data_IF_996621497109
#
_entry.id   IF_996621497109
#
_cell.length_a   1.000
_cell.length_b   1.000
_cell.length_c   1.000
_cell.angle_alpha   90.00
_cell.angle_beta   90.00
_cell.angle_gamma   90.00
#
_symmetry.space_group_name_H-M   'P 1'
#
loop_
_entity.id
_entity.type
_entity.pdbx_description
1 polymer ?
#
# COMPACT_ATOMS: atom_id res chain seq x y z
N UNK A 1 -1.11 -6.54 2.16
CA UNK A 1 0.16 -6.99 2.17
C UNK A 1 -0.40 -8.11 1.12
N UNK A 2 0.16 -8.76 -0.17
CA UNK A 2 0.07 -9.43 -1.12
C UNK A 2 1.21 -10.55 -1.10
N UNK A 3 0.92 -11.32 -0.90
CA UNK A 3 2.17 -12.48 -1.21
C UNK A 3 1.53 -13.37 -2.29
N UNK A 4 2.94 -13.42 -3.00
CA UNK A 4 2.57 -14.48 -4.84
C UNK A 4 3.38 -14.99 -4.87
N UNK A 5 3.06 -16.05 -5.19
CA UNK A 5 4.09 -17.29 -5.92
C UNK A 5 4.77 -16.86 -7.35
N UNK A 6 5.79 -17.92 -7.76
CA UNK A 6 6.64 -17.65 -8.78
C UNK A 6 5.89 -17.23 -10.46
N UNK A 7 4.37 -17.49 -10.24
CA UNK A 7 3.72 -17.76 -11.40
C UNK A 7 3.47 -15.88 -11.77
N UNK A 8 3.28 -14.98 -10.93
CA UNK A 8 3.22 -13.59 -10.89
C UNK A 8 4.52 -12.85 -11.39
N UNK A 9 5.50 -13.23 -11.23
CA UNK A 9 6.67 -12.39 -11.36
C UNK A 9 7.07 -12.07 -12.38
N UNK A 10 6.56 -12.89 -13.74
CA UNK A 10 6.72 -12.18 -14.98
C UNK A 10 6.08 -11.18 -15.34
N UNK A 11 5.04 -11.02 -14.93
CA UNK A 11 4.39 -9.73 -15.44
C UNK A 11 4.32 -8.34 -14.18
N UNK A 12 5.20 -8.42 -13.10
CA UNK A 12 5.82 -8.11 -11.98
C UNK A 12 7.11 -7.54 -12.61
N UNK A 13 7.87 -7.95 -13.13
CA UNK A 13 9.37 -8.01 -13.62
C UNK A 13 8.82 -7.08 -15.00
N UNK A 14 8.25 -7.38 -15.64
CA UNK A 14 7.36 -6.56 -17.40
C UNK A 14 6.63 -5.15 -16.85
N UNK A 15 6.13 -5.24 -16.25
CA UNK A 15 5.79 -3.44 -15.85
C UNK A 15 6.36 -2.56 -14.93
N UNK A 16 7.09 -3.74 -13.49
CA UNK A 16 7.76 -2.64 -12.84
C UNK A 16 9.07 -2.77 -13.19
N UNK A 17 9.83 -3.40 -14.32
CA UNK A 17 10.97 -3.22 -14.48
C UNK A 17 11.96 -3.64 -13.27
N UNK A 18 11.51 -4.21 -12.25
CA UNK A 18 12.18 -4.64 -11.10
C UNK A 18 12.12 -6.29 -10.57
N UNK A 19 13.23 -6.89 -10.43
CA UNK A 19 13.32 -8.25 -10.30
C UNK A 19 13.00 -8.43 -9.24
N UNK A 20 11.81 -8.91 -8.01
CA UNK A 20 12.17 -8.98 -6.89
C UNK A 20 12.86 -10.01 -5.98
N UNK A 21 13.57 -11.20 -6.68
CA UNK A 21 14.58 -12.44 -6.44
C UNK A 21 15.94 -11.84 -6.65
N UNK A 22 16.14 -10.67 -7.70
CA UNK A 22 17.61 -10.54 -6.94
C UNK A 22 17.49 -8.80 -6.60
N UNK A 23 16.66 -8.20 -6.29
CA UNK A 23 16.26 -7.03 -6.05
C UNK A 23 16.68 -5.85 -6.90
N UNK A 24 17.13 -6.13 -7.78
CA UNK A 24 17.55 -5.24 -9.22
C UNK A 24 16.61 -4.33 -9.17
N UNK A 25 16.73 -3.14 -9.25
CA UNK A 25 15.70 -1.72 -9.49
C UNK A 25 15.92 -0.85 -10.49
N UNK A 26 15.27 -1.13 -11.70
CA UNK A 26 15.46 -0.10 -12.69
C UNK A 26 14.63 1.41 -13.13
N UNK A 27 13.87 1.34 -12.00
CA UNK A 27 12.74 2.18 -11.69
C UNK A 27 12.78 2.53 -10.23
N UNK A 28 12.05 3.60 -9.56
CA UNK A 28 11.61 3.76 -8.20
C UNK A 28 10.94 2.51 -7.80
N UNK A 29 11.31 2.69 -6.22
CA UNK A 29 10.34 1.78 -5.68
C UNK A 29 9.00 1.10 -5.50
N UNK A 30 8.29 2.63 -6.14
CA UNK A 30 6.64 2.61 -6.48
C UNK A 30 6.10 2.57 -7.43
N UNK A 31 5.50 1.65 -7.99
CA UNK A 31 4.65 2.02 -9.46
C UNK A 31 3.03 2.35 -8.89
N UNK A 32 2.60 3.15 -9.71
CA UNK A 32 1.19 4.29 -9.55
C UNK A 32 0.53 3.99 -10.93
N UNK A 33 -0.58 3.03 -11.05
CA UNK A 33 -1.29 3.21 -11.95
C UNK A 33 -2.30 4.55 -12.23
N UNK A 34 -1.96 5.11 -13.40
CA UNK A 34 -2.50 6.61 -13.40
C UNK A 34 -4.05 6.12 -13.97
N UNK A 35 -4.26 4.95 -14.74
CA UNK A 35 -5.73 4.69 -15.05
C UNK A 35 -6.34 3.97 -14.54
N UNK A 36 -5.66 3.41 -12.84
CA UNK A 36 -7.00 2.68 -12.12
C UNK A 36 -7.72 3.60 -11.38
N UNK A 37 -8.96 3.07 -11.70
CA UNK A 37 -9.91 4.26 -10.83
C UNK A 37 -9.75 4.05 -9.35
N UNK A 38 -9.09 3.05 -8.62
CA UNK A 38 -8.65 2.97 -7.29
C UNK A 38 -7.74 3.90 -6.93
N UNK A 39 -6.99 4.20 -8.45
CA UNK A 39 -5.71 4.85 -8.12
C UNK A 39 -5.02 3.79 -7.31
N UNK A 40 -4.32 2.96 -7.47
CA UNK A 40 -3.44 1.86 -7.70
C UNK A 40 -2.30 1.95 -7.58
N UNK A 41 -1.81 1.76 -6.38
CA UNK A 41 0.28 2.10 -6.09
C UNK A 41 0.07 0.88 -5.74
N UNK A 42 2.02 0.11 -5.76
CA UNK A 42 2.52 -1.21 -4.86
C UNK A 42 4.10 -0.59 -4.78
N UNK A 43 4.23 -1.39 -4.11
CA UNK A 43 5.44 -1.16 -3.48
C UNK A 43 6.23 -2.94 -3.23
N UNK A 44 6.98 -3.39 -4.45
CA UNK A 44 7.45 -4.88 -4.29
C UNK A 44 8.67 -4.98 -3.49
N UNK A 45 8.74 -5.95 -2.37
CA UNK A 45 9.89 -6.26 -1.42
C UNK A 45 10.53 -7.27 -2.42
N UNK A 46 12.18 -6.50 -1.81
CA UNK A 46 12.79 -7.79 -2.14
C UNK A 46 12.60 -9.04 -1.75
N UNK A 47 12.93 -10.50 -2.30
CA UNK A 47 12.60 -11.47 -2.02
C UNK A 47 13.47 -11.91 -0.59
N UNK A 48 13.69 -12.36 0.29
CA UNK A 48 14.26 -12.46 1.30
C UNK A 48 14.62 -11.54 1.95
N UNK A 49 13.58 -9.90 1.93
CA UNK A 49 13.84 -8.86 3.12
C UNK A 49 12.65 -9.11 4.12
N UNK A 50 12.12 -10.39 4.55
CA UNK A 50 11.51 -10.83 6.04
C UNK A 50 12.02 -11.87 6.00
N UNK A 51 12.43 -12.35 7.55
CA UNK A 51 13.48 -13.69 8.01
C UNK A 51 12.84 -14.47 7.73
N UNK A 52 11.51 -14.46 7.85
CA UNK A 52 10.49 -16.05 7.85
C UNK A 52 9.44 -16.00 6.64
N UNK A 53 9.99 -15.31 5.26
CA UNK A 53 9.86 -15.12 3.80
C UNK A 53 9.98 -16.57 3.47
N UNK A 54 9.05 -17.62 2.75
CA UNK A 54 9.44 -18.21 1.96
C UNK A 54 9.92 -17.86 0.53
N UNK A 55 11.29 -18.67 0.09
CA UNK A 55 12.00 -18.43 -1.14
C UNK A 55 11.16 -18.43 -2.43
N UNK A 56 10.39 -18.85 -2.39
CA UNK A 56 9.44 -18.95 -3.59
C UNK A 56 7.80 -17.49 -3.46
N UNK A 57 7.87 -16.93 -2.19
CA UNK A 57 7.02 -15.67 -2.35
C UNK A 57 7.47 -14.42 -2.40
N UNK A 58 6.78 -13.89 -3.00
CA UNK A 58 7.09 -12.41 -2.97
C UNK A 58 6.10 -11.29 -1.87
N UNK A 59 6.53 -10.65 -1.16
CA UNK A 59 5.74 -9.77 -0.50
C UNK A 59 5.19 -8.14 -1.42
N UNK A 60 4.23 -8.07 -1.84
CA UNK A 60 3.86 -6.64 -2.01
C UNK A 60 2.54 -5.72 -1.46
N UNK A 61 2.86 -4.66 -1.63
CA UNK A 61 2.13 -4.13 -0.92
C UNK A 61 1.45 -3.34 -1.71
N UNK A 62 0.32 -3.16 -1.99
CA UNK A 62 -1.00 -2.68 -2.77
C UNK A 62 -1.71 -1.77 -2.08
N UNK A 63 -1.94 -0.89 -2.36
CA UNK A 63 -2.81 0.05 -1.98
C UNK A 63 -3.69 1.28 -3.20
N UNK A 64 -4.56 1.37 -2.65
CA UNK A 64 -5.67 2.22 -3.31
C UNK A 64 -5.96 3.58 -2.88
N UNK A 65 -6.93 4.87 -3.17
CA UNK A 65 -6.98 6.36 -2.67
C UNK A 65 -8.40 6.22 -2.95
N UNK A 66 -8.49 5.88 -4.05
CA UNK A 66 -9.93 6.16 -4.38
C UNK A 66 -11.14 4.62 -3.66
N UNK A 67 -11.04 4.37 -2.14
CA UNK A 67 -11.50 3.19 -2.09
C UNK A 67 -13.29 2.57 -2.07
N UNK A 68 -14.42 4.08 -2.65
CA UNK A 68 -15.36 4.34 -2.69
C UNK A 68 -16.21 4.11 -3.83
N UNK A 69 -15.60 4.09 -4.94
CA UNK A 69 -15.64 4.13 -6.26
C UNK A 69 -15.17 2.53 -6.72
N UNK A 70 -15.97 1.95 -7.62
CA UNK A 70 -15.99 0.51 -8.68
C UNK A 70 -14.79 0.50 -9.22
N UNK A 71 -13.65 -0.75 -9.30
CA UNK A 71 -12.99 -0.35 -9.94
C UNK A 71 -13.05 -1.15 -11.69
N UNK A 72 -11.91 -1.25 -11.92
CA UNK A 72 -12.11 -1.23 -13.57
C UNK A 72 -12.17 -2.65 -14.25
N UNK A 73 -11.72 -3.60 -13.34
CA UNK A 73 -12.29 -5.17 -13.13
C UNK A 73 -13.06 -5.99 -12.79
N UNK A 74 -12.57 -5.51 -11.40
CA UNK A 74 -13.60 -5.63 -9.98
C UNK A 74 -14.84 -4.53 -10.30
N UNK A 75 -16.26 -4.49 -10.64
CA UNK A 75 -17.11 -3.40 -10.22
C UNK A 75 -17.52 -3.51 -8.85
N UNK A 76 -16.79 -2.68 -8.42
CA UNK A 76 -17.15 -2.91 -6.81
C UNK A 76 -16.50 -2.12 -6.32
N UNK A 77 -16.72 -1.44 -5.11
CA UNK A 77 -15.52 -0.63 -4.43
C UNK A 77 -14.77 -1.39 -3.52
N UNK A 78 -13.31 -0.77 -3.89
CA UNK A 78 -12.35 -1.48 -2.78
C UNK A 78 -12.68 -1.82 -1.25
N UNK A 79 -13.03 -0.66 -1.04
CA UNK A 79 -13.57 -0.77 0.51
C UNK A 79 -14.34 -2.29 1.22
N UNK A 80 -15.15 -2.85 -0.09
CA UNK A 80 -16.49 -3.71 0.21
C UNK A 80 -15.55 -4.92 -0.90
N UNK A 81 -14.44 -5.09 -0.92
CA UNK A 81 -13.80 -6.18 -1.47
C UNK A 81 -12.86 -7.27 -0.74
N UNK A 82 -12.98 -7.82 -1.06
CA UNK A 82 -12.64 -9.20 -0.41
C UNK A 82 -10.69 -8.98 -0.91
N UNK A 83 -9.88 -9.78 -0.36
CA UNK A 83 -8.60 -10.07 -0.42
C UNK A 83 -8.32 -10.80 -2.12
N UNK A 84 -9.30 -11.23 -2.31
CA UNK A 84 -9.10 -12.03 -3.72
C UNK A 84 -9.45 -11.43 -4.86
N UNK A 85 -10.25 -10.35 -5.12
CA UNK A 85 -10.86 -9.19 -5.76
C UNK A 85 -9.97 -8.47 -5.69
N UNK A 86 -8.98 -7.72 -4.69
CA UNK A 86 -8.26 -6.72 -5.32
C UNK A 86 -6.82 -7.32 -5.69
N UNK A 87 -6.72 -8.14 -5.25
CA UNK A 87 -5.60 -9.07 -6.11
C UNK A 87 -6.32 -8.67 -7.64
N UNK A 88 -7.44 -9.73 -7.73
CA UNK A 88 -7.72 -9.83 -9.41
C UNK A 88 -7.89 -8.19 -10.00
N UNK A 89 -7.92 -7.48 -9.46
CA UNK A 89 -7.87 -5.85 -9.86
C UNK A 89 -6.75 -5.68 -9.99
N UNK A 90 -5.58 -5.57 -9.34
CA UNK A 90 -4.07 -5.89 -9.16
C UNK A 90 -3.65 -6.47 -10.42
N UNK A 91 -4.10 -7.51 -10.96
CA UNK A 91 -3.56 -8.32 -11.85
C UNK A 91 -3.71 -8.37 -13.01
N UNK A 92 -5.16 -7.41 -13.10
CA UNK A 92 -5.31 -6.67 -14.40
C UNK A 92 -4.71 -5.46 -14.77
N UNK A 93 -4.07 -4.70 -13.76
CA UNK A 93 -3.50 -3.46 -13.88
C UNK A 93 -1.75 -4.00 -14.39
N UNK A 94 -1.45 -5.11 -13.82
CA UNK A 94 -0.29 -6.16 -14.40
C UNK A 94 -0.27 -6.20 -15.64
N UNK A 95 -1.41 -6.22 -16.52
CA UNK A 95 -1.47 -6.92 -17.87
C UNK A 95 -1.84 -8.34 -17.49
N UNK A 96 -2.17 -8.92 -16.82
CA UNK A 96 -2.42 -10.74 -17.19
C UNK A 96 -3.73 -10.43 -17.81
N UNK A 97 -2.97 -11.91 -18.67
CA UNK A 97 -4.86 -12.15 -19.59
C UNK A 97 -6.24 -12.38 -18.58
N UNK A 98 -7.08 -11.63 -18.84
CA UNK A 98 -8.45 -11.80 -18.08
C UNK A 98 -8.76 -13.09 -17.73
N UNK A 99 -8.30 -13.99 -19.06
CA UNK A 99 -8.88 -15.20 -18.75
C UNK A 99 -7.93 -16.05 -17.57
N UNK A 100 -6.68 -15.69 -17.02
CA UNK A 100 -5.68 -16.33 -16.10
C UNK A 100 -5.76 -15.66 -14.80
N UNK A 101 -6.18 -14.36 -14.50
CA UNK A 101 -7.11 -13.57 -13.33
C UNK A 101 -7.78 -14.05 -12.30
N UNK A 102 -8.61 -14.75 -12.37
CA UNK A 102 -9.04 -15.43 -11.06
C UNK A 102 -8.89 -16.91 -10.71
N UNK A 103 -7.88 -17.78 -11.57
CA UNK A 103 -7.11 -18.64 -10.86
C UNK A 103 -5.29 -18.27 -10.45
N UNK A 104 -5.20 -17.34 -10.75
CA UNK A 104 -4.04 -16.47 -10.07
C UNK A 104 -4.36 -16.01 -8.77
N UNK A 105 -5.15 -15.01 -8.72
CA UNK A 105 -5.50 -14.44 -7.69
C UNK A 105 -6.20 -15.67 -6.85
N UNK A 106 -6.91 -16.67 -6.68
CA UNK A 106 -7.39 -17.67 -6.04
C UNK A 106 -6.32 -18.70 -5.47
N UNK A 107 -4.68 -19.14 -6.43
CA UNK A 107 -4.49 -20.27 -6.23
C UNK A 107 -2.85 -19.55 -5.87
N UNK A 108 -2.50 -18.45 -6.36
CA UNK A 108 -1.30 -18.32 -6.14
C UNK A 108 -0.95 -16.58 -5.67
N UNK A 109 -2.00 -16.32 -5.00
CA UNK A 109 -1.44 -14.93 -3.79
C UNK A 109 -2.17 -15.47 -2.73
N UNK A 110 -2.06 -14.48 -2.24
CA UNK A 110 -3.16 -14.35 -0.15
C UNK A 110 -2.95 -13.12 -0.18
N UNK A 111 -4.00 -12.36 0.14
CA UNK A 111 -4.22 -10.78 0.00
C UNK A 111 -4.82 -10.84 1.48
N UNK A 112 -3.95 -10.32 2.40
CA UNK A 112 -4.82 -9.37 3.59
C UNK A 112 -5.29 -8.27 3.83
N UNK A 113 -6.29 -7.65 3.49
CA UNK A 113 -6.81 -6.32 3.33
C UNK A 113 -6.90 -5.84 4.36
N UNK A 114 -6.73 -4.80 4.46
CA UNK A 114 -6.62 -4.02 5.56
C UNK A 114 -7.35 -2.46 5.36
N UNK A 115 -8.24 -2.12 6.00
CA UNK A 115 -8.59 -0.53 6.15
C UNK A 115 -8.02 0.35 7.10
N UNK A 116 -7.52 1.52 6.40
CA UNK A 116 -6.48 2.30 7.22
C UNK A 116 -7.73 3.83 7.24
N UNK A 117 -8.20 3.61 7.90
CA UNK A 117 -9.45 4.58 8.27
C UNK A 117 -8.37 6.38 8.45
N UNK A 118 -8.95 7.01 7.58
CA UNK A 118 -8.39 8.53 7.36
C UNK A 118 -6.92 8.26 7.28
N UNK A 119 -7.11 7.46 6.59
CA UNK A 119 -5.20 7.35 5.92
C UNK A 119 -4.54 8.65 5.33
N UNK A 120 -5.39 9.31 4.31
CA UNK A 120 -5.71 10.52 3.17
C UNK A 120 -5.61 12.04 4.32
N UNK A 121 -6.09 12.05 5.76
CA UNK A 121 -6.02 13.18 6.27
C UNK A 121 -4.62 13.94 6.05
N UNK A 122 -3.46 13.23 6.20
CA UNK A 122 -2.59 13.82 6.54
C UNK A 122 -1.83 14.89 5.08
N UNK A 123 -2.76 14.22 3.80
CA UNK A 123 -2.60 14.93 2.73
C UNK A 123 -3.58 16.33 2.37
N UNK A 124 -4.38 16.35 3.36
CA UNK A 124 -5.50 17.23 3.61
C UNK A 124 -4.55 18.71 3.81
N UNK A 125 -5.20 20.00 3.25
CA UNK A 125 -5.12 21.24 3.71
C UNK A 125 -5.16 21.38 5.27
N UNK A 126 -4.26 21.78 6.08
CA UNK A 126 -3.92 22.23 7.20
C UNK A 126 -4.00 23.46 7.84
N UNK A 127 -4.14 23.99 9.19
CA UNK A 127 -3.74 25.61 9.82
C UNK A 127 -2.99 25.03 11.17
N UNK A 128 -2.28 25.99 11.82
CA UNK A 128 -1.75 25.62 13.25
C UNK A 128 -3.44 25.55 14.06
N UNK A 129 -2.77 24.64 14.77
CA UNK A 129 -4.41 24.11 15.66
C UNK A 129 -5.02 23.51 15.24
N UNK A 130 -4.74 23.11 14.01
CA UNK A 130 -5.98 21.61 13.56
C UNK A 130 -5.63 20.20 14.20
N UNK A 131 -4.40 20.17 14.33
CA UNK A 131 -3.94 19.05 15.57
C UNK A 131 -3.56 19.38 16.89
N UNK A 132 -3.73 18.29 17.75
CA UNK A 132 -3.35 18.08 18.97
C UNK A 132 -2.03 18.35 18.98
N UNK A 133 -1.72 18.98 20.10
CA UNK A 133 -0.28 19.03 20.50
C UNK A 133 0.23 17.80 21.40
N UNK A 134 1.68 17.57 20.99
CA UNK A 134 2.07 16.25 21.79
C UNK A 134 1.99 16.14 23.32
N UNK A 135 1.81 17.43 23.56
CA UNK A 135 1.20 17.28 25.27
C UNK A 135 0.31 18.05 25.38
N UNK A 136 -1.09 17.84 25.53
CA UNK A 136 -2.04 19.08 25.24
C UNK A 136 -2.17 19.53 27.05
N UNK A 137 -2.28 21.01 26.62
CA UNK A 137 -2.39 22.08 27.65
C UNK A 137 -3.58 21.09 28.65
N UNK A 138 -3.13 20.56 30.32
CA UNK A 138 -3.59 20.09 31.28
C UNK A 138 -3.45 18.51 31.23
N UNK A 139 -2.51 17.48 30.73
CA UNK A 139 -2.35 16.71 30.86
C UNK A 139 -0.80 16.59 31.26
N UNK A 140 -0.99 15.68 32.29
CA UNK A 140 0.11 15.28 33.29
C UNK A 140 0.37 14.10 32.60
N UNK A 141 0.32 12.93 32.32
CA UNK A 141 0.77 11.70 32.18
C UNK A 141 0.40 11.22 31.05
N UNK A 142 -0.03 12.01 29.95
CA UNK A 142 -0.81 11.86 28.52
C UNK A 142 -0.06 12.62 27.41
N UNK A 143 0.15 11.78 25.85
CA UNK A 143 0.78 12.12 25.22
C UNK A 143 0.57 11.66 23.98
N UNK A 144 0.18 12.74 22.82
CA UNK A 144 -0.34 11.99 21.69
C UNK A 144 1.39 11.99 20.81
N UNK A 145 1.33 10.81 20.14
CA UNK A 145 2.57 10.66 19.38
C UNK A 145 2.22 10.31 18.11
N UNK A 146 2.94 10.56 16.94
CA UNK A 146 2.71 10.29 15.44
C UNK A 146 2.09 11.54 14.30
N UNK A 147 1.86 11.12 13.24
CA UNK A 147 2.21 11.68 12.46
C UNK A 147 0.62 13.09 12.62
N UNK A 148 -0.12 12.91 13.42
CA UNK A 148 -1.38 13.13 13.57
C UNK A 148 -1.49 14.38 14.95
N UNK A 149 -0.08 14.13 15.80
CA UNK A 149 0.24 14.82 16.76
C UNK A 149 1.19 16.35 16.23
N UNK A 150 1.12 17.65 16.86
CA UNK A 150 1.64 19.10 16.09
C UNK A 150 2.66 19.04 16.61
N UNK A 151 3.88 19.49 15.49
CA UNK A 151 5.06 19.87 15.79
C UNK A 151 5.73 21.23 15.17
N UNK A 152 5.78 22.16 15.60
CA UNK A 152 5.94 23.33 15.13
C UNK A 152 7.30 23.27 13.79
N UNK A 153 8.08 22.46 13.60
CA UNK A 153 9.50 22.48 12.81
C UNK A 153 9.09 21.36 11.75
N UNK A 154 8.14 20.27 11.89
CA UNK A 154 7.68 19.13 10.82
C UNK A 154 6.29 19.62 9.80
N UNK A 155 6.46 19.49 8.40
CA UNK A 155 5.02 19.51 8.06
C UNK A 155 4.90 18.26 7.40
N UNK A 156 5.82 17.39 7.04
CA UNK A 156 5.41 16.23 6.42
C UNK A 156 5.87 15.07 7.35
N UNK A 157 4.42 13.98 7.07
CA UNK A 157 4.29 12.91 7.62
C UNK A 157 4.88 11.63 7.08
N UNK A 158 6.08 11.89 7.73
CA UNK A 158 6.95 10.57 7.73
C UNK A 158 7.23 9.97 9.08
N UNK A 159 8.20 8.65 9.17
CA UNK A 159 8.49 8.25 10.50
C UNK A 159 9.57 9.27 11.13
N UNK A 160 10.10 9.93 10.44
CA UNK A 160 11.22 10.95 10.95
C UNK A 160 10.10 11.71 12.16
N UNK A 161 8.67 11.82 11.08
CA UNK A 161 7.78 13.13 12.23
C UNK A 161 7.36 12.17 13.40
N UNK A 162 7.13 10.99 13.33
CA UNK A 162 6.68 10.33 14.44
C UNK A 162 7.46 10.01 15.15
N UNK A 163 8.70 9.92 15.21
CA UNK A 163 10.20 9.89 16.43
C UNK A 163 9.86 11.32 16.69
N UNK A 164 10.19 12.16 16.10
CA UNK A 164 9.82 13.85 16.54
C UNK A 164 9.20 14.13 17.38
N UNK A 165 8.01 13.47 17.47
CA UNK A 165 7.09 13.77 18.37
C UNK A 165 7.24 12.93 19.51
N UNK A 166 7.97 12.21 19.40
CA UNK A 166 8.10 11.37 20.33
C UNK A 166 9.11 12.12 21.73
#
# INVERSE_FOLDING_TARGET
>A
VTTLDDKIIPYITDICKRDPRTGKVVTGGIVSCQDSKWLLSWTINRQGQFKDQDKDKVCVWVYGLFTDVPGDYIKKPMKDCTGKEITAEWLYHLGVPEDQIDELAEHSAVCVPTMMPYITAFFMPRTKGDRPDVIPDGCVNFAFLGQFADTPRDTVFTTEYSVRTA
#
